data_IF_230484389297
#
_entry.id   IF_230484389297
#
_cell.length_a   1.000
_cell.length_b   1.000
_cell.length_c   1.000
_cell.angle_alpha   90.00
_cell.angle_beta   90.00
_cell.angle_gamma   90.00
#
_symmetry.space_group_name_H-M   'P 1'
#
loop_
_entity.id
_entity.type
_entity.pdbx_description
1 polymer ?
#
# COMPACT_ATOMS: atom_id res chain seq x y z
N UNK A 1 5.14 25.40 -16.39
CA UNK A 1 3.39 24.67 -16.39
C UNK A 1 3.25 24.40 -17.61
N UNK A 2 2.40 23.17 -18.55
CA UNK A 2 2.34 23.54 -20.01
C UNK A 2 1.10 24.18 -20.18
N UNK A 3 0.54 23.99 -21.75
CA UNK A 3 -0.98 24.93 -21.87
C UNK A 3 -1.91 23.94 -21.32
N UNK A 4 -1.81 22.45 -21.25
CA UNK A 4 -2.98 21.12 -21.19
C UNK A 4 -2.81 22.46 -19.36
N UNK A 5 -1.92 22.17 -18.57
CA UNK A 5 -1.93 21.96 -17.38
C UNK A 5 -3.00 23.37 -17.01
N UNK A 6 -2.75 24.43 -17.80
CA UNK A 6 -3.61 25.95 -17.31
C UNK A 6 -4.45 25.26 -17.77
N UNK A 7 -5.28 24.99 -18.61
CA UNK A 7 -6.50 23.94 -19.34
C UNK A 7 -7.43 23.15 -18.39
N UNK A 8 -6.54 22.43 -17.90
CA UNK A 8 -7.33 21.35 -16.62
C UNK A 8 -6.97 22.58 -15.53
N UNK A 9 -6.66 23.28 -14.95
CA UNK A 9 -6.33 24.36 -13.98
C UNK A 9 -7.96 25.08 -13.97
N UNK A 10 -7.96 25.84 -15.49
CA UNK A 10 -9.09 26.51 -16.18
C UNK A 10 -10.39 25.59 -15.95
N UNK A 11 -10.65 24.81 -16.17
CA UNK A 11 -11.53 23.77 -16.19
C UNK A 11 -12.31 23.55 -15.03
N UNK A 12 -11.38 22.72 -14.40
CA UNK A 12 -11.12 22.83 -12.84
C UNK A 12 -12.11 23.51 -11.79
N UNK A 13 -11.46 24.67 -12.09
CA UNK A 13 -12.13 25.95 -11.33
C UNK A 13 -13.47 26.20 -11.88
N UNK A 14 -13.54 26.28 -13.50
CA UNK A 14 -15.19 26.34 -13.81
C UNK A 14 -15.91 25.38 -13.35
N UNK A 15 -15.65 24.47 -13.25
CA UNK A 15 -16.66 22.65 -12.77
C UNK A 15 -16.92 22.90 -11.02
N UNK A 16 -15.74 23.86 -10.86
CA UNK A 16 -15.93 23.88 -9.43
C UNK A 16 -16.73 24.43 -8.95
N UNK A 17 -17.12 26.01 -9.22
CA UNK A 17 -18.11 27.07 -9.20
C UNK A 17 -19.03 26.34 -9.95
N UNK A 18 -18.93 25.49 -10.95
CA UNK A 18 -20.97 25.10 -11.18
C UNK A 18 -21.09 24.11 -10.40
N UNK A 19 -20.55 23.02 -9.68
CA UNK A 19 -21.13 22.28 -9.19
C UNK A 19 -21.15 23.65 -7.26
N UNK A 20 -20.30 24.28 -7.06
CA UNK A 20 -21.16 24.96 -6.21
C UNK A 20 -22.15 26.06 -6.08
N UNK A 21 -22.89 26.43 -7.33
CA UNK A 21 -23.71 27.05 -8.15
C UNK A 21 -24.67 26.12 -8.16
N UNK A 22 -24.75 24.70 -8.46
CA UNK A 22 -25.72 23.98 -8.54
C UNK A 22 -25.97 23.10 -7.30
N UNK A 23 -24.75 23.00 -6.21
CA UNK A 23 -25.31 22.44 -4.87
C UNK A 23 -25.96 23.11 -4.12
N UNK A 24 -26.60 24.36 -3.99
CA UNK A 24 -27.54 24.87 -3.19
C UNK A 24 -29.13 24.59 -3.54
N UNK A 25 -28.68 24.29 -5.01
CA UNK A 25 -30.33 23.97 -5.40
C UNK A 25 -30.88 22.78 -5.50
N UNK A 26 -29.82 21.94 -5.79
CA UNK A 26 -30.21 20.31 -5.97
C UNK A 26 -29.61 19.48 -4.75
N UNK A 27 -29.03 19.45 -4.11
CA UNK A 27 -28.68 18.59 -2.66
C UNK A 27 -27.49 18.15 -3.34
N UNK A 28 -26.69 18.10 -4.55
CA UNK A 28 -25.33 17.70 -4.54
C UNK A 28 -23.89 17.84 -3.53
N UNK A 29 -24.86 19.02 -2.87
CA UNK A 29 -23.32 19.03 -1.76
C UNK A 29 -23.14 18.09 -0.70
N UNK A 30 -24.24 17.55 -0.43
CA UNK A 30 -24.47 16.30 0.58
C UNK A 30 -23.48 15.05 0.02
N UNK A 31 -24.10 14.97 -1.47
CA UNK A 31 -23.02 13.93 -2.00
C UNK A 31 -21.35 14.33 -1.95
N UNK A 32 -21.08 15.92 -1.85
CA UNK A 32 -19.63 16.22 -2.22
C UNK A 32 -18.94 16.00 -0.48
N UNK A 33 -20.03 16.59 0.05
CA UNK A 33 -19.60 16.48 1.82
C UNK A 33 -19.13 15.25 1.92
N UNK A 34 -20.00 13.84 1.62
CA UNK A 34 -19.95 12.66 2.31
C UNK A 34 -18.70 12.06 1.20
N UNK A 35 -18.47 12.54 -0.05
CA UNK A 35 -16.91 11.84 -0.91
C UNK A 35 -15.70 12.68 -0.21
N UNK A 36 -15.77 14.31 0.55
CA UNK A 36 -15.26 14.96 1.43
C UNK A 36 -15.02 13.68 2.82
N UNK A 37 -15.72 13.55 3.54
CA UNK A 37 -15.96 13.07 5.10
C UNK A 37 -15.16 11.45 4.38
N UNK A 38 -15.37 10.95 3.55
CA UNK A 38 -14.82 9.57 3.38
C UNK A 38 -13.12 10.21 3.04
N UNK A 39 -12.67 10.82 2.19
CA UNK A 39 -11.42 11.00 2.12
C UNK A 39 -10.59 11.65 3.13
N UNK A 40 -11.46 12.42 4.39
CA UNK A 40 -11.01 12.51 5.56
C UNK A 40 -10.70 11.61 6.66
N UNK A 41 -11.65 10.49 6.59
CA UNK A 41 -11.53 9.06 6.92
C UNK A 41 -10.37 8.53 6.63
N UNK A 42 -9.91 8.10 5.48
CA UNK A 42 -8.94 7.88 4.67
C UNK A 42 -7.83 8.32 4.99
N UNK A 43 -7.35 9.68 5.13
CA UNK A 43 -6.37 10.30 5.87
C UNK A 43 -6.00 10.29 7.38
N UNK A 44 -6.89 10.31 8.14
CA UNK A 44 -7.07 10.09 9.30
C UNK A 44 -6.68 8.37 9.53
N UNK A 45 -6.23 7.55 8.81
CA UNK A 45 -5.86 6.23 8.53
C UNK A 45 -4.28 6.27 8.90
N UNK A 46 -3.94 5.69 10.14
CA UNK A 46 -1.95 5.40 10.57
C UNK A 46 -1.33 4.98 9.10
N UNK A 47 -2.37 4.31 8.49
CA UNK A 47 -0.88 4.01 7.22
C UNK A 47 -0.93 5.28 6.16
N UNK A 48 -2.20 6.05 6.01
CA UNK A 48 -2.26 7.23 5.58
C UNK A 48 -0.99 8.41 5.55
N UNK A 49 -2.08 8.38 7.36
CA UNK A 49 -0.54 9.25 7.72
C UNK A 49 0.81 8.95 7.46
N UNK A 50 1.06 7.77 8.07
CA UNK A 50 2.56 7.08 7.62
C UNK A 50 3.15 7.46 6.46
N UNK A 51 1.85 7.41 5.79
CA UNK A 51 2.86 7.65 3.86
C UNK A 51 2.79 9.17 3.97
N UNK A 52 1.61 9.82 4.39
CA UNK A 52 1.89 11.44 3.90
C UNK A 52 3.02 11.89 4.81
N UNK A 53 3.24 11.94 5.79
CA UNK A 53 4.37 12.43 6.90
C UNK A 53 5.49 11.78 6.43
N UNK A 54 5.83 10.49 5.38
CA UNK A 54 7.01 10.26 5.18
C UNK A 54 7.10 10.82 3.42
N UNK A 55 6.27 11.38 2.90
CA UNK A 55 5.89 11.62 1.66
C UNK A 55 6.50 13.39 1.67
N UNK A 56 5.72 14.06 2.60
CA UNK A 56 6.42 15.58 3.23
C UNK A 56 7.66 15.26 3.49
N UNK A 57 8.38 14.45 4.57
CA UNK A 57 9.33 14.49 4.93
C UNK A 57 10.38 14.37 3.39
N UNK A 58 10.41 13.57 2.45
CA UNK A 58 11.07 13.36 1.16
C UNK A 58 10.91 14.32 0.65
N UNK A 59 10.18 15.42 0.29
CA UNK A 59 10.04 16.42 -0.33
C UNK A 59 10.79 17.56 0.25
N UNK A 60 10.72 17.52 1.61
CA UNK A 60 11.41 18.41 1.97
C UNK A 60 13.11 18.42 1.94
N UNK A 61 13.07 17.54 2.17
CA UNK A 61 14.79 16.96 1.97
C UNK A 61 15.11 17.37 0.36
N UNK A 62 14.07 16.94 -0.27
CA UNK A 62 14.27 16.87 -2.05
C UNK A 62 14.78 18.47 -2.24
N UNK A 63 13.58 18.95 -1.48
CA UNK A 63 13.42 20.85 -2.04
C UNK A 63 14.57 21.22 -1.30
N UNK A 64 15.37 20.85 0.01
CA UNK A 64 16.56 21.29 0.20
C UNK A 64 17.46 20.55 -0.02
N UNK A 65 18.01 20.05 -0.11
CA UNK A 65 19.51 19.23 -1.04
C UNK A 65 19.20 19.90 -2.09
N UNK A 66 18.28 19.67 -3.36
CA UNK A 66 18.30 20.08 -5.05
C UNK A 66 18.36 21.51 -4.94
N UNK A 67 17.64 22.56 -3.97
CA UNK A 67 17.94 24.36 -4.31
C UNK A 67 19.26 24.61 -4.00
N UNK A 68 20.58 23.98 -3.49
CA UNK A 68 21.73 24.34 -3.43
C UNK A 68 22.56 24.02 -4.16
N UNK A 69 22.03 22.78 -4.84
CA UNK A 69 23.30 22.24 -6.40
C UNK A 69 22.81 21.92 -7.70
N UNK A 70 21.15 21.81 -7.81
CA UNK A 70 20.92 21.74 -8.93
C UNK A 70 19.80 22.79 -9.71
N UNK A 71 19.46 23.35 -8.95
CA UNK A 71 18.31 24.59 -9.18
C UNK A 71 17.04 24.08 -10.01
N UNK A 72 16.48 23.34 -9.16
CA UNK A 72 15.10 23.16 -9.68
C UNK A 72 14.44 23.64 -9.64
N UNK A 73 13.18 23.46 -10.38
CA UNK A 73 12.27 24.36 -10.20
C UNK A 73 11.30 23.94 -9.42
N UNK A 74 10.39 24.41 -8.22
CA UNK A 74 9.60 24.29 -7.71
C UNK A 74 8.43 23.42 -8.34
N UNK A 75 8.33 23.68 -9.58
CA UNK A 75 7.30 22.70 -10.46
C UNK A 75 7.23 21.07 -10.17
N UNK A 76 8.17 20.37 -10.09
CA UNK A 76 8.66 19.22 -9.78
C UNK A 76 7.63 18.86 -8.54
N UNK A 77 7.64 19.28 -7.64
CA UNK A 77 7.28 19.28 -6.29
C UNK A 77 5.46 18.87 -6.56
N UNK A 78 5.16 19.56 -7.60
CA UNK A 78 3.40 19.27 -8.07
C UNK A 78 3.34 18.29 -8.55
N UNK A 79 4.62 17.54 -9.37
CA UNK A 79 4.58 16.32 -10.62
C UNK A 79 4.74 15.39 -9.16
N UNK A 80 5.60 15.69 -8.80
CA UNK A 80 5.75 14.67 -7.48
C UNK A 80 4.79 14.24 -6.73
N UNK A 81 3.67 15.51 -6.11
CA UNK A 81 2.87 15.23 -5.73
C UNK A 81 1.37 14.05 -6.75
N UNK A 82 1.14 14.31 -7.67
CA UNK A 82 0.76 13.64 -8.60
C UNK A 82 0.86 12.24 -8.86
N UNK A 83 2.41 12.01 -8.97
CA UNK A 83 2.70 10.56 -8.87
C UNK A 83 2.30 10.06 -7.46
N UNK A 84 2.56 10.45 -6.65
CA UNK A 84 2.42 10.24 -5.55
C UNK A 84 0.61 9.76 -4.97
N UNK A 85 -0.48 10.72 -5.41
CA UNK A 85 -1.67 10.65 -5.17
C UNK A 85 -2.26 9.32 -6.03
N UNK A 86 -2.21 9.63 -7.13
CA UNK A 86 -2.35 8.44 -8.08
C UNK A 86 -2.18 7.16 -8.21
N UNK A 87 -0.56 7.38 -8.20
CA UNK A 87 0.11 6.01 -8.39
C UNK A 87 0.63 5.40 -7.30
N UNK A 88 1.22 5.73 -6.11
CA UNK A 88 1.84 5.41 -5.18
C UNK A 88 0.68 4.85 -4.03
N UNK A 89 -0.29 6.14 -3.57
CA UNK A 89 -1.18 5.64 -2.64
C UNK A 89 -1.96 4.64 -2.98
N UNK A 90 -2.75 4.41 -4.22
CA UNK A 90 -3.59 3.70 -4.05
C UNK A 90 -3.03 2.30 -4.46
N UNK A 91 -1.61 2.14 -4.79
CA UNK A 91 -0.71 0.97 -4.95
C UNK A 91 -1.09 -0.08 -3.16
N UNK A 92 -1.54 0.79 -2.66
CA UNK A 92 -1.44 0.18 -1.14
C UNK A 92 -2.39 -0.55 -0.82
N UNK A 93 -3.73 -0.33 -1.99
CA UNK A 93 -4.87 -1.58 -2.09
C UNK A 93 -3.79 -3.16 -2.68
N UNK A 94 -3.14 -2.52 -3.38
CA UNK A 94 -1.94 -3.75 -3.76
C UNK A 94 -1.68 -4.65 -3.26
N UNK A 95 -1.28 -3.62 -2.20
CA UNK A 95 -0.64 -4.81 -1.00
C UNK A 95 -0.99 -5.55 -0.34
N UNK A 96 -2.60 -5.50 -0.04
CA UNK A 96 -3.29 -6.66 0.76
C UNK A 96 -3.12 -8.02 -0.10
N UNK A 97 -2.64 -7.78 -1.22
CA UNK A 97 -3.27 -9.28 -2.07
C UNK A 97 -1.68 -9.54 -2.41
N UNK A 98 -0.78 -8.46 -2.79
CA UNK A 98 0.37 -8.94 -3.48
C UNK A 98 2.10 -8.41 -2.80
N UNK A 99 3.25 -9.29 -3.28
CA UNK A 99 4.51 -8.51 -2.72
C UNK A 99 4.54 -7.25 -3.33
N UNK A 100 5.21 -6.27 -2.64
CA UNK A 100 5.92 -5.28 -3.03
C UNK A 100 6.42 -5.40 -4.60
N UNK A 101 7.63 -6.46 -4.56
CA UNK A 101 8.37 -7.24 -5.94
C UNK A 101 7.45 -7.65 -6.73
N UNK A 102 5.94 -8.41 -6.79
CA UNK A 102 5.48 -8.82 -7.18
C UNK A 102 4.50 -7.77 -7.95
N UNK A 103 4.43 -6.55 -7.24
CA UNK A 103 3.62 -5.30 -7.96
C UNK A 103 4.64 -4.45 -8.87
N UNK A 104 5.77 -4.40 -8.13
CA UNK A 104 7.53 -3.51 -8.84
C UNK A 104 7.30 -4.80 -10.28
N UNK A 105 7.68 -5.91 -10.17
CA UNK A 105 7.78 -6.64 -11.53
C UNK A 105 6.71 -6.80 -12.64
N UNK A 106 5.91 -6.77 -11.74
CA UNK A 106 4.45 -6.92 -12.88
C UNK A 106 3.83 -5.58 -13.61
N UNK A 107 4.01 -4.14 -12.94
CA UNK A 107 3.90 -3.08 -12.97
C UNK A 107 5.03 -2.48 -13.78
N UNK A 108 6.31 -2.78 -13.20
CA UNK A 108 7.72 -2.30 -13.76
C UNK A 108 7.95 -2.57 -15.15
N UNK A 109 7.53 -3.69 -15.40
CA UNK A 109 7.73 -4.44 -17.12
C UNK A 109 6.70 -2.95 -17.81
N UNK A 110 5.21 -2.88 -17.72
CA UNK A 110 4.40 -1.84 -18.24
C UNK A 110 5.13 -0.30 -18.08
N UNK A 111 5.59 0.01 -17.41
CA UNK A 111 6.16 1.64 -17.18
C UNK A 111 7.85 1.63 -17.47
N UNK A 112 8.15 0.38 -18.35
CA UNK A 112 9.97 0.86 -18.31
C UNK A 112 10.24 1.32 -19.86
N UNK A 113 9.80 1.28 -20.82
CA UNK A 113 10.06 2.11 -21.99
C UNK A 113 8.98 2.66 -22.36
N UNK A 114 7.96 1.66 -23.22
CA UNK A 114 7.02 2.50 -24.45
C UNK A 114 5.83 3.71 -23.72
N UNK A 115 5.16 3.13 -22.98
CA UNK A 115 4.08 3.75 -22.17
C UNK A 115 4.93 5.41 -22.13
N UNK A 116 5.89 5.35 -20.97
CA UNK A 116 6.36 6.18 -20.21
C UNK A 116 7.26 7.09 -21.14
N UNK A 117 7.86 6.92 -21.83
CA UNK A 117 8.49 7.73 -23.28
C UNK A 117 6.54 8.74 -24.24
N UNK A 118 5.76 7.93 -24.11
CA UNK A 118 4.52 8.35 -24.66
C UNK A 118 3.86 9.36 -24.10
N UNK A 119 4.04 8.58 -22.71
CA UNK A 119 3.30 9.81 -21.41
C UNK A 119 3.96 10.82 -21.41
N UNK A 120 5.21 10.77 -21.25
CA UNK A 120 5.94 11.78 -21.43
C UNK A 120 6.29 13.01 -22.16
N UNK A 121 5.88 12.28 -23.65
CA UNK A 121 6.24 13.08 -24.81
C UNK A 121 4.29 14.29 -25.05
N UNK A 122 3.38 13.44 -24.32
CA UNK A 122 2.35 13.65 -24.26
C UNK A 122 2.14 14.75 -23.28
N UNK A 123 2.90 14.54 -22.73
CA UNK A 123 2.69 15.45 -20.92
C UNK A 123 2.90 17.10 -21.25
N UNK A 124 4.53 16.97 -22.24
CA UNK A 124 5.34 17.75 -22.27
C UNK A 124 4.97 18.96 -23.31
N UNK A 125 5.18 18.02 -24.44
CA UNK A 125 4.86 18.80 -25.82
C UNK A 125 2.91 18.86 -25.75
N UNK A 126 2.17 20.33 -25.69
CA UNK A 126 1.58 20.27 -25.65
C UNK A 126 0.83 21.32 -26.87
N UNK A 127 -0.32 21.42 -26.99
CA UNK A 127 -0.90 22.50 -28.08
C UNK A 127 -0.94 24.01 -27.27
N UNK A 128 -1.18 24.48 -28.82
CA UNK A 128 -1.55 26.25 -28.07
C UNK A 128 -3.17 26.30 -27.02
N UNK A 129 -2.97 26.77 -25.86
CA UNK A 129 -3.40 26.93 -25.00
C UNK A 129 -4.90 27.07 -25.50
N UNK A 130 -5.66 27.80 -26.63
CA UNK A 130 -7.02 27.49 -27.19
C UNK A 130 -7.40 26.10 -27.43
N UNK A 131 -6.55 25.42 -28.07
CA UNK A 131 -6.64 23.82 -28.27
C UNK A 131 -6.73 23.17 -27.12
N UNK A 132 -5.88 23.25 -26.62
CA UNK A 132 -6.02 22.84 -25.29
C UNK A 132 -6.98 22.74 -24.45
N UNK A 133 -7.27 24.29 -23.95
CA UNK A 133 -8.64 24.14 -23.67
C UNK A 133 -10.15 23.23 -24.12
N UNK A 134 -10.40 23.44 -25.52
CA UNK A 134 -10.99 22.40 -26.35
C UNK A 134 -10.99 21.48 -26.04
N UNK A 135 -9.63 20.40 -26.08
CA UNK A 135 -9.44 19.23 -26.13
C UNK A 135 -9.65 18.81 -24.37
N UNK A 136 -9.51 19.07 -23.63
CA UNK A 136 -9.52 19.08 -22.07
C UNK A 136 -10.88 18.88 -21.91
N UNK A 137 -11.75 20.38 -22.52
CA UNK A 137 -13.48 19.99 -21.86
C UNK A 137 -13.89 18.74 -22.83
N UNK A 138 -13.81 18.46 -24.09
CA UNK A 138 -14.00 17.14 -24.64
C UNK A 138 -13.80 16.18 -23.60
N UNK A 139 -12.53 15.63 -22.83
CA UNK A 139 -12.08 14.42 -22.44
C UNK A 139 -12.29 14.43 -21.03
N UNK A 140 -13.55 15.92 -20.69
CA UNK A 140 -14.00 15.56 -19.13
C UNK A 140 -15.41 15.36 -19.85
N UNK A 141 -15.93 15.69 -20.67
CA UNK A 141 -17.36 15.53 -21.49
C UNK A 141 -17.33 14.09 -21.47
N UNK A 142 -16.12 13.66 -21.95
CA UNK A 142 -16.49 12.29 -22.85
C UNK A 142 -16.50 11.39 -21.92
N UNK A 143 -15.33 11.78 -20.34
CA UNK A 143 -15.36 10.67 -19.26
C UNK A 143 -16.39 10.75 -18.63
N UNK A 144 -17.62 11.86 -18.41
CA UNK A 144 -18.32 11.49 -17.26
C UNK A 144 -19.46 10.26 -18.05
N UNK A 145 -19.72 10.93 -19.18
CA UNK A 145 -20.58 10.13 -19.79
C UNK A 145 -19.99 8.71 -19.69
N UNK A 146 -19.26 8.58 -20.02
CA UNK A 146 -18.48 7.13 -20.20
C UNK A 146 -18.46 6.24 -18.79
N UNK A 147 -18.07 7.28 -17.41
CA UNK A 147 -18.68 6.96 -16.04
C UNK A 147 -20.25 6.48 -15.91
N UNK A 148 -20.95 7.39 -16.69
CA UNK A 148 -22.27 6.91 -16.09
C UNK A 148 -22.64 5.76 -17.04
N UNK A 149 -22.23 5.52 -18.25
CA UNK A 149 -22.66 4.87 -18.83
C UNK A 149 -22.15 3.39 -18.65
N UNK A 150 -21.02 2.97 -17.70
CA UNK A 150 -21.18 2.21 -17.09
C UNK A 150 -22.17 1.42 -15.85
N UNK A 151 -22.74 2.41 -15.36
CA UNK A 151 -23.63 2.18 -14.27
C UNK A 151 -25.05 1.31 -14.57
N UNK A 152 -25.57 1.47 -16.11
CA UNK A 152 -26.79 1.25 -16.49
C UNK A 152 -26.37 0.29 -17.47
N UNK A 153 -26.85 -0.86 -17.64
CA UNK A 153 -27.13 -1.54 -18.91
C UNK A 153 -27.53 -1.05 -20.34
N UNK A 154 -28.53 -0.51 -19.89
CA UNK A 154 -29.27 0.49 -21.11
C UNK A 154 -27.80 1.08 -21.89
N UNK A 155 -26.69 1.52 -21.24
CA UNK A 155 -26.18 2.56 -22.24
C UNK A 155 -24.96 2.17 -22.40
N UNK A 156 -24.89 0.67 -22.19
CA UNK A 156 -23.31 0.12 -22.66
C UNK A 156 -22.86 0.29 -24.42
N UNK A 157 -24.01 0.80 -24.94
CA UNK A 157 -23.32 0.58 -26.53
C UNK A 157 -23.18 2.34 -26.60
N UNK A 158 -23.55 3.07 -25.89
CA UNK A 158 -23.37 4.55 -26.19
C UNK A 158 -22.02 4.60 -25.26
N UNK A 159 -21.63 4.00 -24.34
CA UNK A 159 -20.65 3.74 -23.50
C UNK A 159 -19.48 3.32 -24.69
N UNK A 160 -19.55 2.87 -25.70
CA UNK A 160 -18.35 1.97 -26.43
C UNK A 160 -18.38 3.25 -27.86
N UNK A 161 -19.18 4.05 -28.03
CA UNK A 161 -19.61 5.29 -29.18
C UNK A 161 -18.53 6.09 -28.44
N UNK A 162 -18.56 6.48 -26.99
CA UNK A 162 -17.56 7.74 -25.89
C UNK A 162 -16.21 7.29 -26.21
N UNK A 163 -16.15 6.05 -25.76
CA UNK A 163 -15.17 5.31 -25.17
C UNK A 163 -14.56 5.31 -26.97
N UNK A 164 -14.81 4.95 -28.41
CA UNK A 164 -14.40 5.11 -29.13
C UNK A 164 -13.82 6.50 -29.71
N UNK A 165 -14.85 7.94 -29.24
CA UNK A 165 -14.06 9.34 -29.69
C UNK A 165 -13.14 9.62 -28.75
N UNK A 166 -13.06 8.77 -27.42
CA UNK A 166 -11.90 9.37 -26.02
C UNK A 166 -10.50 8.30 -26.51
N UNK A 167 -10.80 7.54 -27.52
CA UNK A 167 -9.24 7.01 -28.12
C UNK A 167 -8.81 7.95 -29.64
N UNK A 168 -9.75 8.35 -30.12
CA UNK A 168 -10.09 9.34 -31.44
C UNK A 168 -9.05 10.73 -31.11
N UNK A 169 -9.73 11.21 -29.62
CA UNK A 169 -9.30 11.93 -29.62
C UNK A 169 -7.74 12.11 -28.81
N UNK A 170 -7.04 10.83 -27.94
CA UNK A 170 -6.21 10.71 -27.45
C UNK A 170 -4.96 10.59 -28.32
N UNK A 171 -5.35 9.25 -29.62
CA UNK A 171 -4.56 9.68 -30.92
C UNK A 171 -3.81 11.18 -31.59
N UNK A 172 -5.22 11.77 -31.59
CA UNK A 172 -5.30 13.06 -31.95
C UNK A 172 -4.12 14.17 -31.03
N UNK A 173 -3.95 14.29 -29.60
CA UNK A 173 -3.06 14.21 -28.45
C UNK A 173 -1.57 14.19 -28.64
N UNK A 174 -1.74 12.65 -28.94
CA UNK A 174 -0.42 11.62 -29.11
C UNK A 174 0.28 11.87 -30.65
N UNK A 175 -0.06 11.98 -31.76
CA UNK A 175 0.82 12.59 -33.09
C UNK A 175 0.95 14.07 -33.09
N UNK A 176 0.05 15.07 -32.42
CA UNK A 176 0.70 16.43 -32.06
C UNK A 176 1.71 16.67 -31.14
N UNK A 177 1.69 16.23 -29.67
CA UNK A 177 2.71 15.67 -29.17
C UNK A 177 4.25 14.93 -29.88
N UNK A 178 3.65 13.80 -30.67
CA UNK A 178 4.96 13.51 -31.43
C UNK A 178 5.36 14.38 -32.54
N UNK A 179 4.71 14.93 -32.96
CA UNK A 179 4.83 16.19 -34.04
C UNK A 179 5.92 17.14 -33.71
N UNK A 180 5.38 17.73 -31.90
CA UNK A 180 6.02 18.95 -31.53
C UNK A 180 7.43 18.62 -30.95
N UNK A 181 7.61 17.59 -30.34
CA UNK A 181 8.88 16.58 -29.81
C UNK A 181 9.66 16.70 -31.18
N UNK A 182 9.69 16.57 -32.57
CA UNK A 182 10.83 16.17 -33.60
C UNK A 182 10.45 18.13 -34.06
N UNK A 183 9.85 18.68 -34.13
CA UNK A 183 10.05 19.92 -34.10
C UNK A 183 11.31 20.74 -33.19
N UNK A 184 11.21 20.09 -31.99
CA UNK A 184 12.15 20.53 -30.34
C UNK A 184 13.10 19.85 -30.16
N UNK A 185 13.29 18.40 -31.17
CA UNK A 185 14.67 17.58 -31.19
C UNK A 185 15.78 17.83 -30.23
N UNK A 186 15.76 18.94 -30.50
CA UNK A 186 17.24 19.75 -29.20
C UNK A 186 17.24 19.66 -27.83
N UNK A 187 16.35 19.71 -27.56
CA UNK A 187 15.79 19.34 -25.53
C UNK A 187 16.57 18.45 -25.53
N UNK A 188 16.52 17.74 -26.38
CA UNK A 188 16.98 15.91 -25.52
C UNK A 188 18.52 15.98 -25.25
N UNK A 189 19.53 17.41 -25.90
CA UNK A 189 20.37 17.36 -25.31
C UNK A 189 20.77 17.93 -24.31
N UNK A 190 19.49 18.83 -23.63
CA UNK A 190 19.93 19.31 -21.90
C UNK A 190 19.78 18.28 -20.74
N UNK A 191 19.88 18.63 -19.91
CA UNK A 191 20.14 17.64 -18.99
C UNK A 191 18.90 17.47 -18.60
N UNK A 192 18.28 19.10 -18.41
CA UNK A 192 17.16 19.32 -17.54
C UNK A 192 15.51 17.97 -18.12
N UNK A 193 15.83 18.09 -19.75
CA UNK A 193 15.15 17.05 -20.55
C UNK A 193 14.93 15.72 -19.60
N UNK A 194 15.89 14.90 -19.40
CA UNK A 194 16.82 13.97 -18.72
C UNK A 194 15.85 13.69 -17.86
N UNK A 195 16.30 14.53 -16.71
CA UNK A 195 15.36 15.02 -15.20
C UNK A 195 14.19 14.90 -15.27
N UNK A 196 13.66 15.41 -16.17
CA UNK A 196 11.82 15.36 -16.67
C UNK A 196 11.40 13.96 -16.93
N UNK A 197 12.46 13.38 -18.37
CA UNK A 197 11.70 12.34 -18.35
C UNK A 197 12.02 11.38 -17.20
N UNK A 198 12.94 11.16 -16.57
CA UNK A 198 12.84 10.43 -15.22
C UNK A 198 12.41 10.61 -13.99
N UNK A 199 11.67 11.45 -14.11
CA UNK A 199 10.88 12.21 -12.64
C UNK A 199 10.43 10.93 -12.17
N UNK A 200 9.35 10.80 -12.94
CA UNK A 200 8.09 9.53 -12.08
C UNK A 200 8.80 8.36 -12.00
N UNK A 201 9.80 7.73 -12.78
CA UNK A 201 10.68 6.58 -12.17
C UNK A 201 10.67 7.01 -10.81
N UNK A 202 12.40 7.76 -10.65
CA UNK A 202 12.43 8.55 -9.36
C UNK A 202 11.70 8.70 -8.15
N UNK A 203 10.58 9.20 -8.44
CA UNK A 203 9.55 9.13 -7.52
C UNK A 203 8.69 7.77 -6.88
N UNK A 204 8.57 7.02 -8.13
CA UNK A 204 8.53 5.56 -7.57
C UNK A 204 9.38 4.86 -6.64
N UNK A 205 10.52 5.15 -7.40
CA UNK A 205 12.14 4.35 -6.54
C UNK A 205 12.13 4.67 -5.51
N UNK A 206 11.89 6.34 -5.00
CA UNK A 206 11.96 6.57 -3.58
C UNK A 206 11.11 6.27 -2.67
N UNK A 207 9.95 6.08 -3.40
CA UNK A 207 8.55 5.40 -2.76
C UNK A 207 8.80 3.31 -2.27
N UNK A 208 9.61 2.87 -3.00
CA UNK A 208 9.51 1.72 -2.83
C UNK A 208 9.86 0.87 -1.35
N UNK A 209 10.79 1.95 -0.12
CA UNK A 209 11.48 1.43 0.90
C UNK A 209 9.37 2.16 1.41
N UNK A 210 9.17 2.96 0.81
CA UNK A 210 7.96 3.11 1.92
C UNK A 210 6.73 1.98 1.48
N UNK A 211 6.54 1.66 0.67
CA UNK A 211 5.27 0.64 -0.02
C UNK A 211 5.81 -0.91 0.89
N UNK A 212 7.00 -1.30 1.18
CA UNK A 212 7.41 -2.12 2.19
C UNK A 212 7.21 -1.95 3.40
N UNK A 213 7.14 -0.86 3.89
CA UNK A 213 6.70 -0.30 5.56
C UNK A 213 5.34 -0.17 5.34
N UNK A 214 4.64 0.15 4.73
CA UNK A 214 3.32 0.02 4.02
C UNK A 214 2.75 -1.72 4.59
N UNK A 215 3.06 -2.30 3.78
CA UNK A 215 3.13 -3.73 4.00
C UNK A 215 3.23 -4.12 4.82
N UNK A 216 3.62 -3.70 6.02
CA UNK A 216 3.84 -4.42 7.03
C UNK A 216 3.22 -3.11 8.03
N UNK A 217 2.79 -2.67 8.41
CA UNK A 217 1.74 -1.86 8.85
C UNK A 217 0.21 -2.67 8.47
N UNK A 218 -0.34 -2.62 6.98
CA UNK A 218 -1.06 -3.83 6.51
C UNK A 218 -1.33 -4.66 7.63
N UNK A 219 -0.38 -5.41 7.68
CA UNK A 219 -0.16 -6.85 8.25
C UNK A 219 -0.76 -6.55 9.93
N UNK A 220 0.27 -5.64 10.32
CA UNK A 220 0.38 -5.50 11.90
C UNK A 220 -1.16 -4.44 12.11
N UNK A 221 -1.82 -3.71 11.19
CA UNK A 221 -3.42 -3.14 11.32
C UNK A 221 -4.29 -4.38 11.99
N UNK A 222 -4.19 -5.30 11.18
CA UNK A 222 -5.48 -6.29 11.62
C UNK A 222 -4.76 -6.70 13.01
N UNK A 223 -3.70 -6.64 13.92
CA UNK A 223 -3.51 -6.94 14.88
C UNK A 223 -3.62 -6.08 15.62
N UNK A 224 -3.23 -4.58 15.76
CA UNK A 224 -4.15 -3.57 16.82
C UNK A 224 -5.42 -3.66 16.89
N UNK A 225 -6.62 -3.76 15.40
CA UNK A 225 -7.94 -4.22 15.87
C UNK A 225 -8.14 -4.91 16.58
N UNK A 226 -7.40 -6.10 17.37
CA UNK A 226 -7.85 -6.95 18.07
C UNK A 226 -7.64 -6.86 19.42
N UNK A 227 -6.79 -5.67 19.37
CA UNK A 227 -5.84 -5.42 20.35
C UNK A 227 -6.46 -4.34 21.38
N UNK A 228 -6.26 -4.17 22.50
CA UNK A 228 -6.33 -2.98 23.45
C UNK A 228 -6.51 -1.79 22.70
N UNK A 229 -4.85 -1.66 22.40
CA UNK A 229 -3.89 -0.11 21.87
C UNK A 229 -4.92 -0.05 20.85
N UNK A 230 -5.14 1.63 20.74
CA UNK A 230 -5.95 2.58 19.73
C UNK A 230 -5.15 1.96 18.57
N UNK A 231 -5.57 2.51 17.61
CA UNK A 231 -5.24 2.36 16.11
C UNK A 231 -4.38 3.49 15.51
N UNK A 232 -3.23 3.83 16.16
CA UNK A 232 -2.09 4.88 16.22
C UNK A 232 -0.89 4.47 15.12
N UNK A 233 -0.35 5.20 14.79
CA UNK A 233 1.01 5.05 14.28
C UNK A 233 2.21 4.63 15.33
N UNK A 234 1.87 5.37 16.63
CA UNK A 234 2.88 4.42 17.98
C UNK A 234 2.29 3.34 18.06
N UNK A 235 1.33 2.71 18.53
CA UNK A 235 0.69 1.38 18.36
C UNK A 235 1.28 0.29 17.30
N UNK A 236 1.43 0.68 16.06
CA UNK A 236 2.65 0.22 15.13
C UNK A 236 3.86 0.13 15.16
N UNK A 237 4.30 1.07 15.79
CA UNK A 237 5.69 1.45 16.31
C UNK A 237 6.33 0.26 17.47
N UNK A 238 4.94 0.98 18.36
CA UNK A 238 5.40 -0.45 19.78
C UNK A 238 5.20 -1.84 19.68
N UNK A 239 4.55 -2.11 18.77
CA UNK A 239 4.19 -3.54 18.85
C UNK A 239 5.51 -4.31 17.48
N UNK A 240 5.70 -3.49 16.54
CA UNK A 240 6.99 -4.06 15.72
C UNK A 240 8.44 -4.09 16.52
N UNK A 241 8.55 -3.14 17.71
CA UNK A 241 9.47 -3.07 18.49
C UNK A 241 9.55 -3.89 19.06
N UNK A 242 8.12 -4.24 20.12
CA UNK A 242 8.33 -5.60 20.81
C UNK A 242 8.28 -7.06 20.01
N UNK A 243 7.84 -6.75 19.21
CA UNK A 243 8.19 -8.07 18.11
C UNK A 243 9.14 -8.63 18.24
N UNK A 244 9.85 -7.29 17.55
CA UNK A 244 11.34 -7.41 17.58
C UNK A 244 12.47 -7.64 18.89
N UNK A 245 12.41 -7.31 19.86
CA UNK A 245 13.45 -7.41 20.84
C UNK A 245 12.30 -9.06 21.64
N UNK A 246 11.52 -9.13 21.10
CA UNK A 246 11.34 -10.64 21.79
C UNK A 246 11.73 -11.84 20.70
N UNK A 247 11.95 -11.58 19.66
CA UNK A 247 12.66 -12.41 18.29
C UNK A 247 14.03 -12.31 18.72
N UNK A 248 14.39 -11.22 19.42
CA UNK A 248 16.10 -11.53 19.58
C UNK A 248 16.26 -12.41 20.70
N UNK A 249 15.32 -12.43 21.67
CA UNK A 249 15.58 -13.04 22.95
C UNK A 249 14.89 -14.55 22.45
N UNK A 250 14.05 -14.94 21.64
CA UNK A 250 13.83 -15.84 21.35
C UNK A 250 15.03 -17.21 20.87
N UNK A 251 15.56 -16.11 19.66
CA UNK A 251 16.96 -16.88 19.21
C UNK A 251 18.00 -16.98 20.11
N UNK A 252 18.31 -16.25 21.08
CA UNK A 252 19.16 -17.06 22.52
C UNK A 252 18.54 -18.30 23.43
N UNK A 253 17.37 -18.69 23.04
CA UNK A 253 16.72 -19.79 23.63
C UNK A 253 16.84 -21.15 22.84
N UNK A 254 16.90 -20.99 21.37
CA UNK A 254 17.30 -21.68 20.93
C UNK A 254 18.58 -22.56 21.43
N UNK A 255 18.54 -23.63 21.70
CA UNK A 255 19.42 -24.46 22.09
C UNK A 255 19.98 -25.70 20.95
N UNK A 256 18.86 -25.87 20.61
CA UNK A 256 19.51 -27.27 19.66
C UNK A 256 18.55 -27.22 18.18
N UNK A 257 18.83 -27.55 17.73
CA UNK A 257 18.34 -27.26 16.10
C UNK A 257 17.34 -28.68 15.66
N UNK A 258 16.06 -28.39 15.69
CA UNK A 258 15.17 -29.88 15.75
C UNK A 258 14.56 -29.48 14.61
N UNK A 259 14.08 -30.96 14.05
CA UNK A 259 13.43 -30.72 12.31
C UNK A 259 11.74 -30.67 12.96
N UNK A 260 10.94 -29.83 12.98
CA UNK A 260 9.79 -29.71 13.53
C UNK A 260 8.88 -30.00 12.66
N UNK A 261 7.55 -30.61 12.65
CA UNK A 261 6.53 -31.04 11.86
C UNK A 261 5.62 -29.82 12.13
N UNK A 262 5.46 -29.47 11.79
CA UNK A 262 4.41 -27.66 11.71
C UNK A 262 3.41 -27.88 10.96
N UNK A 263 2.09 -27.47 11.12
CA UNK A 263 0.84 -27.52 10.01
C UNK A 263 0.15 -26.06 10.43
N UNK A 264 -0.88 -25.38 9.97
CA UNK A 264 -1.73 -24.06 9.97
C UNK A 264 -3.01 -25.17 10.17
N UNK A 265 -3.45 -25.33 11.08
CA UNK A 265 -4.43 -25.90 11.11
C UNK A 265 -6.22 -24.84 11.28
N UNK A 266 -6.03 -23.60 11.31
CA UNK A 266 -6.85 -22.92 10.79
C UNK A 266 -6.37 -21.35 11.09
N UNK A 267 -7.12 -20.05 10.48
CA UNK A 267 -6.84 -18.82 10.77
C UNK A 267 -8.11 -18.04 11.30
N UNK A 268 -7.49 -17.79 12.28
CA UNK A 268 -8.22 -16.55 13.62
C UNK A 268 -8.04 -15.70 13.37
N UNK A 269 -9.04 -14.63 13.06
CA UNK A 269 -8.72 -13.46 12.55
C UNK A 269 -7.91 -13.33 11.55
N UNK A 270 -7.56 -13.92 10.59
CA UNK A 270 -6.98 -13.85 9.16
C UNK A 270 -5.80 -14.10 9.92
N UNK A 271 -5.18 -14.52 11.06
CA UNK A 271 -4.17 -14.85 11.25
C UNK A 271 -4.12 -16.86 11.71
N UNK A 272 -2.75 -16.80 11.49
CA UNK A 272 -2.54 -18.80 11.40
C UNK A 272 -2.35 -19.06 12.96
N UNK A 273 -3.22 -19.89 13.19
CA UNK A 273 -2.78 -20.85 14.12
C UNK A 273 -1.67 -22.09 13.89
N UNK A 274 -0.86 -22.14 14.56
CA UNK A 274 0.51 -22.91 13.95
C UNK A 274 0.42 -23.66 14.55
N UNK A 275 0.21 -24.82 14.52
CA UNK A 275 0.60 -26.50 15.25
C UNK A 275 2.09 -27.54 15.19
N UNK A 276 2.58 -27.67 16.04
CA UNK A 276 3.58 -28.08 16.31
C UNK A 276 3.96 -29.62 17.03
N UNK A 277 3.63 -30.50 16.02
CA UNK A 277 3.55 -31.90 16.26
C UNK A 277 5.53 -32.31 17.04
N UNK A 278 5.27 -32.64 17.98
CA UNK A 278 6.35 -32.83 19.15
C UNK A 278 6.41 -34.71 18.52
N UNK A 279 7.78 -35.45 18.70
CA UNK A 279 7.63 -36.66 18.09
C UNK A 279 7.49 -37.52 19.67
N UNK A 280 7.70 -36.99 20.59
CA UNK A 280 8.39 -37.67 22.02
C UNK A 280 6.86 -37.41 22.82
N UNK A 281 6.39 -38.43 23.57
CA UNK A 281 5.27 -38.58 24.47
C UNK A 281 5.72 -37.54 25.93
N UNK A 282 6.63 -37.35 26.18
CA UNK A 282 7.26 -36.59 27.01
C UNK A 282 7.99 -35.41 26.98
N UNK A 283 7.99 -34.10 26.74
CA UNK A 283 8.81 -33.25 26.59
C UNK A 283 8.96 -32.39 28.24
N UNK A 284 10.55 -31.78 27.58
CA UNK A 284 10.74 -30.94 29.12
C UNK A 284 10.47 -29.33 28.67
N UNK A 285 10.15 -28.43 30.06
CA UNK A 285 9.77 -27.14 29.60
C UNK A 285 10.91 -26.48 28.81
N UNK A 286 12.06 -26.84 28.50
CA UNK A 286 13.20 -26.14 27.93
C UNK A 286 12.96 -26.65 26.37
N UNK A 287 12.81 -28.18 26.06
CA UNK A 287 12.43 -28.33 24.69
C UNK A 287 10.94 -28.10 24.25
N UNK A 288 10.26 -27.79 25.09
CA UNK A 288 8.66 -26.95 24.79
C UNK A 288 9.24 -25.37 24.46
N UNK A 289 10.07 -24.77 25.00
CA UNK A 289 10.65 -23.27 24.47
C UNK A 289 11.53 -23.43 23.36
N UNK A 290 12.18 -24.42 23.25
CA UNK A 290 12.83 -24.26 22.43
C UNK A 290 11.91 -24.62 20.85
N UNK A 291 10.84 -25.39 20.69
CA UNK A 291 9.99 -25.45 20.13
C UNK A 291 9.48 -23.78 19.20
N UNK A 292 8.41 -23.49 20.15
CA UNK A 292 8.31 -22.00 20.37
C UNK A 292 9.13 -21.15 19.78
N UNK A 293 10.50 -20.83 20.25
CA UNK A 293 11.94 -19.88 19.94
C UNK A 293 11.80 -20.48 18.49
N UNK A 294 12.10 -21.40 17.97
CA UNK A 294 12.02 -22.26 16.78
C UNK A 294 11.21 -21.35 15.52
N UNK A 295 9.78 -21.82 16.08
CA UNK A 295 8.78 -20.94 15.10
C UNK A 295 8.54 -19.50 15.38
N UNK A 296 9.19 -18.64 15.97
CA UNK A 296 9.00 -17.70 16.35
C UNK A 296 10.32 -16.97 15.20
N UNK A 297 11.38 -17.66 15.66
CA UNK A 297 12.61 -16.94 15.35
C UNK A 297 12.95 -17.64 13.74
N UNK A 298 13.13 -18.50 13.69
CA UNK A 298 13.00 -19.28 12.10
C UNK A 298 11.76 -19.13 11.24
N UNK A 299 11.76 -18.87 10.24
CA UNK A 299 11.19 -19.24 8.99
C UNK A 299 11.14 -20.18 8.56
N UNK A 300 10.52 -21.54 9.45
CA UNK A 300 10.32 -22.79 8.46
C UNK A 300 9.59 -22.82 7.61
N UNK A 301 10.12 -23.11 6.58
CA UNK A 301 10.14 -23.28 5.02
C UNK A 301 8.62 -24.23 5.24
N UNK A 302 7.30 -24.34 6.38
CA UNK A 302 6.46 -25.56 5.64
C UNK A 302 5.87 -25.30 4.67
N UNK A 303 5.62 -25.94 4.31
CA UNK A 303 4.88 -26.30 3.18
C UNK A 303 3.50 -26.11 3.40
N UNK A 304 2.96 -24.80 3.09
CA UNK A 304 1.70 -24.16 3.41
C UNK A 304 1.83 -22.94 3.70
N UNK A 305 2.78 -22.17 4.46
CA UNK A 305 2.99 -21.08 5.20
C UNK A 305 3.71 -20.13 4.12
N UNK A 306 2.70 -19.95 2.92
CA UNK A 306 3.17 -19.04 1.83
C UNK A 306 2.61 -17.72 2.26
N UNK A 307 1.31 -17.01 3.02
CA UNK A 307 1.13 -15.87 2.99
C UNK A 307 2.39 -15.26 3.74
N UNK A 308 2.15 -13.72 3.71
CA UNK A 308 3.08 -12.99 4.03
C UNK A 308 2.48 -12.51 5.88
N UNK A 309 1.41 -12.67 6.39
CA UNK A 309 0.60 -12.93 7.96
C UNK A 309 1.44 -13.82 8.26
N UNK A 310 1.95 -14.83 7.87
CA UNK A 310 1.95 -16.17 8.69
C UNK A 310 3.51 -15.66 9.30
N UNK A 311 4.00 -14.94 8.91
CA UNK A 311 5.13 -14.51 9.48
C UNK A 311 4.91 -13.32 10.72
N UNK A 312 3.65 -13.21 11.39
CA UNK A 312 3.39 -13.06 12.82
C UNK A 312 2.27 -14.02 13.38
N UNK A 313 3.33 -15.09 13.92
CA UNK A 313 2.40 -15.64 14.33
C UNK A 313 1.81 -15.43 15.53
N UNK A 314 0.30 -15.51 15.89
CA UNK A 314 -0.71 -15.05 16.81
C UNK A 314 -1.24 -16.18 18.07
N UNK A 315 -0.85 -17.57 17.38
CA UNK A 315 -1.06 -18.84 18.31
C UNK A 315 -0.24 -19.81 17.35
N UNK A 316 0.76 -19.93 19.01
CA UNK A 316 1.45 -21.85 18.99
C UNK A 316 1.32 -22.26 19.16
N UNK A 317 0.53 -23.63 19.28
CA UNK A 317 0.37 -25.24 19.87
C UNK A 317 1.05 -25.84 19.60
N UNK A 318 1.85 -26.33 20.89
CA UNK A 318 2.98 -27.21 20.81
C UNK A 318 1.37 -28.83 21.31
N UNK A 319 1.73 -29.70 20.24
CA UNK A 319 1.18 -30.58 20.41
C UNK A 319 1.87 -32.23 20.43
N UNK A 320 1.53 -32.95 21.16
CA UNK A 320 2.22 -34.41 21.71
C UNK A 320 1.82 -35.31 20.32
N UNK A 321 2.61 -36.67 20.26
CA UNK A 321 2.06 -37.94 19.16
C UNK A 321 0.63 -38.00 19.38
N UNK A 322 0.12 -37.83 20.53
CA UNK A 322 -1.18 -38.10 21.05
C UNK A 322 -2.70 -37.09 20.43
N UNK A 323 -1.74 -36.40 20.04
CA UNK A 323 -2.62 -34.91 19.43
C UNK A 323 -2.76 -34.20 20.65
N UNK A 324 -2.47 -34.66 21.46
CA UNK A 324 -2.57 -33.42 23.20
C UNK A 324 -1.58 -32.50 22.76
N UNK A 325 -2.60 -31.18 23.29
CA UNK A 325 -2.27 -29.80 23.71
C UNK A 325 -1.31 -29.81 25.15
N UNK A 326 0.35 -29.89 24.08
CA UNK A 326 1.13 -29.87 25.44
C UNK A 326 1.17 -28.15 25.92
N UNK A 327 1.27 -27.05 25.01
CA UNK A 327 1.56 -26.37 25.23
C UNK A 327 0.64 -24.81 24.14
N UNK A 328 0.33 -23.76 24.39
CA UNK A 328 0.05 -22.76 24.39
C UNK A 328 0.33 -21.32 24.01
N UNK A 329 0.88 -20.79 23.35
CA UNK A 329 1.59 -19.58 23.72
C UNK A 329 1.07 -18.99 22.42
N UNK A 330 -0.01 -17.46 23.20
CA UNK A 330 0.02 -16.28 22.69
C UNK A 330 0.44 -15.31 22.35
N UNK A 331 0.20 -14.80 21.65
CA UNK A 331 0.82 -12.93 21.29
C UNK A 331 -0.05 -11.86 21.88
N UNK A 332 0.74 -11.31 23.29
CA UNK A 332 0.23 -10.73 24.00
C UNK A 332 -0.28 -9.45 24.08
N UNK A 333 -0.32 -9.02 22.76
CA UNK A 333 -0.25 -7.82 22.00
C UNK A 333 -2.14 -8.03 22.08
N UNK A 334 -2.24 -9.45 21.69
CA UNK A 334 -3.98 -9.19 21.76
C UNK A 334 -4.75 -8.87 22.64
N UNK A 335 -5.93 -8.41 22.85
CA UNK A 335 -6.77 -7.74 23.98
C UNK A 335 -7.43 -9.31 24.53
N UNK A 336 -7.40 -9.49 25.91
CA UNK A 336 -7.22 -10.45 26.87
C UNK A 336 -9.06 -10.79 26.19
N UNK A 337 -9.66 -10.10 25.79
CA UNK A 337 -11.41 -10.52 25.18
C UNK A 337 -11.26 -11.27 24.33
N UNK A 338 -10.14 -10.83 22.91
CA UNK A 338 -9.65 -11.89 22.21
C UNK A 338 -9.30 -12.75 22.07
N UNK A 339 -8.44 -13.37 23.04
CA UNK A 339 -7.99 -14.58 23.49
C UNK A 339 -9.21 -15.68 23.41
N UNK A 340 -9.22 -15.76 21.99
CA UNK A 340 -10.73 -17.24 21.05
C UNK A 340 -10.53 -18.39 21.96
N UNK A 341 -9.48 -18.83 22.04
CA UNK A 341 -8.94 -19.61 23.49
C UNK A 341 -8.79 -19.42 25.21
N UNK A 342 -10.04 -19.24 25.43
CA UNK A 342 -9.86 -19.27 27.19
C UNK A 342 -9.39 -21.40 27.00
N UNK A 343 -8.39 -21.20 27.03
CA UNK A 343 -7.80 -22.91 27.12
C UNK A 343 -8.43 -23.84 27.92
N UNK A 344 -8.98 -23.17 28.91
CA UNK A 344 -9.76 -23.20 30.35
C UNK A 344 -11.29 -24.09 30.64
N UNK A 345 -12.01 -23.70 29.57
CA UNK A 345 -13.17 -24.85 30.03
C UNK A 345 -12.93 -26.48 30.07
N UNK A 346 -12.14 -27.00 31.51
CA UNK A 346 -11.37 -28.21 31.09
C UNK A 346 -10.81 -29.02 31.06
N UNK A 347 -9.59 -28.39 30.47
CA UNK A 347 -7.85 -29.22 30.42
C UNK A 347 -6.98 -28.62 31.34
N UNK A 348 -5.93 -29.72 31.97
CA UNK A 348 -4.75 -29.11 32.48
C UNK A 348 -3.95 -28.59 31.17
N UNK A 349 -3.38 -27.21 30.95
CA UNK A 349 -2.89 -27.28 29.99
C UNK A 349 -2.01 -25.91 30.51
N UNK A 350 -0.73 -25.92 30.43
CA UNK A 350 0.40 -24.95 31.34
C UNK A 350 0.66 -24.05 29.79
N UNK A 351 -0.01 -23.12 30.49
CA UNK A 351 0.29 -21.79 29.86
C UNK A 351 1.94 -20.86 29.95
N UNK A 352 2.34 -20.97 28.56
CA UNK A 352 3.37 -20.24 28.95
C UNK A 352 3.50 -18.53 27.95
N UNK A 353 2.78 -18.29 28.89
CA UNK A 353 3.02 -16.61 29.00
C UNK A 353 4.49 -16.32 28.19
N UNK A 354 4.78 -15.02 27.48
CA UNK A 354 5.85 -14.80 27.09
C UNK A 354 6.30 -13.35 28.55
N UNK A 355 5.29 -13.22 29.55
CA UNK A 355 6.20 -12.49 30.86
C UNK A 355 6.83 -13.51 31.59
N UNK A 356 6.58 -14.86 31.59
CA UNK A 356 7.49 -15.66 32.21
C UNK A 356 8.41 -16.26 31.33
N UNK A 357 8.75 -16.03 30.17
CA UNK A 357 9.76 -15.66 29.11
C UNK A 357 10.62 -14.55 29.44
N UNK A 358 10.37 -13.69 29.83
CA UNK A 358 11.08 -12.18 30.14
C UNK A 358 12.06 -12.52 31.71
N UNK A 359 11.31 -13.73 32.47
CA UNK A 359 12.36 -13.22 33.74
C UNK A 359 13.36 -14.60 33.99
N UNK A 360 13.36 -15.31 32.89
CA UNK A 360 14.85 -16.10 32.57
C UNK A 360 15.42 -15.46 31.24
#
# INVERSE_FOLDING_TARGET
MTSREIAIIIWGIVFLLWLLYNSRKNGIWNSFRDLLSSIITLIKLPLSQWMIFTNIFVIVLISSFWQADLQLSYWYIKDYLIVFLFTIFPTVLLLKEHSVIEIVRNKGKELLFINTTLLFISSTYTFSLPVELLIVFLLIILSIFLAVSKTKKEFQQIGMIFSFFLSLIGLVVLFGAIKEFFNNISDVKSFGFWISYAFELFVILINIPVLYIAQKIIIIEKMIAHSDYPNTIFSFVRYYYRWYRRKIKFKKLIVEDYVLDVTIEKYIFGYPKISVYAKKERHSKDEILNFIALVISRRYKVEGLSRRIDKFPVYIEVVDKKKQTLALWTEEFLSKRNHFYNPFTGKKVEEIYPSILMLQ
#
